data_IF_537840006255
#
_entry.id   IF_537840006255
#
_cell.length_a   1.000
_cell.length_b   1.000
_cell.length_c   1.000
_cell.angle_alpha   90.00
_cell.angle_beta   90.00
_cell.angle_gamma   90.00
#
_symmetry.space_group_name_H-M   'P 1'
#
loop_
_entity.id
_entity.type
_entity.pdbx_description
1 polymer ?
#
# COMPACT_ATOMS: atom_id res chain seq x y z
N UNK A 1 46.38 -10.19 66.25
CA UNK A 1 46.87 -11.62 65.38
C UNK A 1 44.94 -12.09 65.27
N UNK A 2 45.05 -13.10 64.49
CA UNK A 2 43.96 -13.73 63.54
C UNK A 2 42.81 -14.39 64.51
N UNK A 3 41.62 -13.99 64.61
CA UNK A 3 40.05 -14.74 64.35
C UNK A 3 39.48 -14.70 65.55
N UNK A 4 38.67 -14.52 65.35
CA UNK A 4 37.23 -14.48 66.55
C UNK A 4 36.11 -15.63 65.82
N UNK A 5 35.40 -16.11 66.47
CA UNK A 5 34.23 -17.20 66.36
C UNK A 5 32.69 -16.52 66.75
N UNK A 6 31.74 -17.14 66.90
CA UNK A 6 31.67 -18.30 66.87
C UNK A 6 29.57 -18.98 66.26
N UNK A 7 29.33 -19.94 66.54
CA UNK A 7 27.80 -20.11 66.59
C UNK A 7 26.80 -19.49 67.07
N UNK A 8 25.65 -19.78 67.32
CA UNK A 8 24.63 -20.86 67.05
C UNK A 8 23.00 -19.98 66.80
N UNK A 9 21.67 -20.69 67.27
CA UNK A 9 20.97 -22.15 67.27
C UNK A 9 20.35 -22.31 65.49
N UNK A 10 19.21 -22.83 65.42
CA UNK A 10 17.93 -23.14 66.95
C UNK A 10 17.16 -24.05 66.20
N UNK A 11 16.40 -24.94 67.47
CA UNK A 11 15.54 -26.14 66.74
C UNK A 11 13.93 -25.54 67.30
N UNK A 12 13.02 -26.35 66.93
CA UNK A 12 11.77 -26.13 67.15
C UNK A 12 10.94 -27.21 66.54
N UNK A 13 10.28 -28.17 67.31
CA UNK A 13 9.37 -29.03 67.08
C UNK A 13 8.02 -28.85 67.72
N UNK A 14 6.48 -28.89 67.29
CA UNK A 14 5.19 -29.73 68.04
C UNK A 14 4.87 -30.81 67.33
N UNK A 15 4.00 -31.63 67.81
CA UNK A 15 2.98 -32.63 67.23
C UNK A 15 2.04 -31.98 66.78
N UNK A 16 1.05 -32.46 65.77
CA UNK A 16 0.96 -34.05 65.52
C UNK A 16 -0.71 -34.15 65.96
N UNK A 17 -1.64 -34.90 65.39
CA UNK A 17 -2.71 -35.55 65.78
C UNK A 17 -3.16 -36.24 64.35
N UNK A 18 -2.69 -37.23 64.21
CA UNK A 18 -3.91 -38.15 63.10
C UNK A 18 -5.22 -38.62 63.91
N UNK A 19 -6.23 -38.49 62.20
CA UNK A 19 -6.99 -40.31 62.49
C UNK A 19 -7.65 -39.80 61.54
N UNK A 20 -8.45 -41.43 60.49
CA UNK A 20 -9.11 -41.99 59.78
C UNK A 20 -9.92 -41.05 58.97
N UNK A 21 -10.42 -41.94 57.91
CA UNK A 21 -10.05 -42.69 56.81
C UNK A 21 -10.65 -42.45 55.48
N UNK A 22 -9.84 -43.18 54.72
CA UNK A 22 -10.21 -44.20 53.29
C UNK A 22 -11.83 -44.19 52.67
N UNK A 23 -11.83 -43.73 51.16
CA UNK A 23 -12.71 -44.39 50.55
C UNK A 23 -14.14 -43.10 50.84
N UNK A 24 -14.27 -42.18 49.66
CA UNK A 24 -15.27 -42.30 48.52
C UNK A 24 -14.32 -41.85 47.10
N UNK A 25 -14.20 -42.21 45.64
CA UNK A 25 -14.23 -42.03 44.96
C UNK A 25 -15.79 -42.41 43.73
N UNK A 26 -16.04 -41.72 43.42
CA UNK A 26 -17.28 -41.75 42.16
C UNK A 26 -18.41 -41.09 43.51
N UNK A 27 -18.37 -39.51 42.98
CA UNK A 27 -19.25 -38.52 43.36
C UNK A 27 -19.13 -37.24 42.53
N UNK A 28 -18.38 -37.33 41.77
CA UNK A 28 -18.09 -35.41 41.25
C UNK A 28 -17.59 -35.19 40.28
N UNK A 29 -17.68 -35.71 39.53
CA UNK A 29 -17.61 -35.37 37.63
C UNK A 29 -18.90 -34.65 36.86
N UNK A 30 -20.11 -35.51 38.04
CA UNK A 30 -21.34 -34.68 37.11
C UNK A 30 -21.90 -33.70 37.40
N UNK A 31 -21.45 -32.40 37.89
CA UNK A 31 -22.14 -31.03 38.11
C UNK A 31 -21.55 -30.08 38.21
N UNK A 32 -20.23 -30.21 37.51
CA UNK A 32 -20.09 -28.88 36.45
C UNK A 32 -20.11 -28.79 34.89
N UNK A 33 -21.21 -29.04 34.86
CA UNK A 33 -21.37 -29.11 33.19
C UNK A 33 -22.85 -28.59 32.95
N UNK A 34 -22.98 -27.54 33.97
CA UNK A 34 -23.79 -26.18 33.66
C UNK A 34 -23.36 -24.62 33.10
N UNK A 35 -24.07 -25.22 31.79
CA UNK A 35 -23.49 -24.19 30.53
C UNK A 35 -22.76 -23.35 30.72
N UNK A 36 -21.79 -22.89 30.72
CA UNK A 36 -21.25 -21.45 30.14
C UNK A 36 -21.66 -21.97 28.60
N UNK A 37 -23.86 -21.23 28.03
CA UNK A 37 -24.12 -21.26 26.88
C UNK A 37 -23.40 -19.61 27.04
N UNK A 38 -22.23 -19.59 26.74
CA UNK A 38 -21.76 -18.34 25.54
C UNK A 38 -22.89 -17.68 25.34
N UNK A 39 -23.46 -16.78 24.78
CA UNK A 39 -24.28 -16.32 23.78
C UNK A 39 -23.78 -15.74 22.93
N UNK A 40 -23.25 -16.48 21.87
CA UNK A 40 -23.26 -16.56 20.49
C UNK A 40 -24.16 -15.00 20.06
N UNK A 41 -24.06 -13.64 20.58
CA UNK A 41 -24.81 -12.55 20.22
C UNK A 41 -24.76 -12.48 19.06
N UNK A 42 -25.68 -13.14 17.52
CA UNK A 42 -25.79 -12.19 16.68
C UNK A 42 -25.16 -11.02 16.04
N UNK A 43 -23.84 -10.63 15.06
CA UNK A 43 -23.64 -10.09 15.37
C UNK A 43 -24.56 -8.52 14.95
N UNK A 44 -24.40 -7.18 15.28
CA UNK A 44 -25.36 -6.39 15.00
C UNK A 44 -24.97 -5.83 12.90
N UNK A 45 -25.54 -6.87 12.29
CA UNK A 45 -25.63 -6.54 11.23
C UNK A 45 -26.72 -5.90 10.60
N UNK A 46 -27.61 -5.27 11.51
CA UNK A 46 -28.61 -3.94 11.39
C UNK A 46 -27.59 -2.38 11.57
N UNK A 47 -26.66 -2.26 11.88
CA UNK A 47 -25.79 -1.42 11.67
C UNK A 47 -26.13 -0.87 10.50
N UNK A 48 -26.21 0.99 10.84
CA UNK A 48 -27.24 1.50 9.44
C UNK A 48 -26.15 1.62 7.81
N UNK A 49 -27.03 1.08 6.65
CA UNK A 49 -27.13 1.63 5.94
C UNK A 49 -27.29 3.12 5.63
N UNK A 50 -25.72 3.84 4.77
CA UNK A 50 -25.40 4.82 4.83
C UNK A 50 -25.17 5.57 3.60
N UNK A 51 -27.27 5.41 3.01
CA UNK A 51 -27.50 5.84 1.98
C UNK A 51 -26.72 6.23 0.60
N UNK A 52 -26.26 5.41 -0.38
CA UNK A 52 -25.60 5.25 -1.21
C UNK A 52 -24.06 5.95 -1.54
N UNK A 53 -23.60 6.08 -0.36
CA UNK A 53 -22.02 6.45 -0.85
C UNK A 53 -21.23 5.49 -1.30
N UNK A 54 -21.28 6.45 -2.80
CA UNK A 54 -20.60 6.23 -3.69
C UNK A 54 -18.85 6.26 -3.68
N UNK A 55 -18.21 5.09 -3.84
CA UNK A 55 -16.77 5.39 -3.94
C UNK A 55 -15.79 6.30 -4.45
N UNK A 56 -14.88 6.92 -3.91
CA UNK A 56 -14.38 7.51 -4.64
C UNK A 56 -13.78 7.24 -5.89
N UNK A 57 -13.23 6.05 -5.87
CA UNK A 57 -12.89 5.65 -7.22
C UNK A 57 -14.21 5.82 -8.20
N UNK A 58 -15.14 5.68 -7.66
CA UNK A 58 -16.34 5.40 -8.44
C UNK A 58 -17.46 6.69 -8.96
N UNK A 59 -16.94 7.45 -7.91
CA UNK A 59 -17.61 9.06 -8.14
C UNK A 59 -16.90 9.60 -9.41
N UNK A 60 -15.43 9.66 -9.53
CA UNK A 60 -15.10 9.84 -10.93
C UNK A 60 -15.14 11.03 -10.50
N UNK A 61 -15.10 11.91 -11.87
CA UNK A 61 -15.38 13.60 -11.89
C UNK A 61 -16.88 13.71 -11.02
N UNK A 62 -17.50 13.23 -10.83
CA UNK A 62 -18.66 13.52 -10.02
C UNK A 62 -18.07 14.32 -8.09
N UNK A 63 -19.19 14.16 -7.59
CA UNK A 63 -18.81 15.20 -5.85
C UNK A 63 -19.39 14.71 -4.67
N UNK A 64 -19.04 14.92 -3.48
CA UNK A 64 -19.31 14.12 -2.20
C UNK A 64 -19.18 15.79 -1.96
N UNK A 65 -20.20 16.30 -1.37
CA UNK A 65 -20.47 17.65 -0.63
C UNK A 65 -19.73 18.62 -1.54
N UNK A 66 -19.62 18.76 -3.24
CA UNK A 66 -18.59 19.60 -3.40
C UNK A 66 -17.16 19.17 -3.43
N UNK A 67 -16.69 18.26 -3.03
CA UNK A 67 -15.44 17.68 -2.90
C UNK A 67 -15.54 16.74 -4.45
N UNK A 68 -14.06 16.75 -5.06
CA UNK A 68 -14.39 16.25 -6.73
C UNK A 68 -14.14 14.81 -6.35
N UNK A 69 -14.51 13.37 -6.53
CA UNK A 69 -13.70 12.33 -6.57
C UNK A 69 -13.00 11.53 -7.13
N UNK A 70 -12.72 10.60 -7.55
CA UNK A 70 -11.00 10.35 -8.12
C UNK A 70 -10.47 9.85 -6.44
N UNK A 71 -9.09 9.08 -7.16
CA UNK A 71 -8.42 9.30 -5.99
C UNK A 71 -7.08 9.86 -6.06
N UNK A 72 -7.15 11.05 -7.56
CA UNK A 72 -6.22 11.63 -7.61
C UNK A 72 -6.89 12.86 -8.64
N UNK A 73 -6.50 13.63 -8.93
CA UNK A 73 -6.68 15.39 -9.80
C UNK A 73 -7.83 14.63 -11.33
N UNK A 74 -8.90 15.70 -11.07
CA UNK A 74 -8.94 15.03 -12.38
C UNK A 74 -10.53 14.47 -12.28
N UNK A 75 -11.01 13.77 -10.96
CA UNK A 75 -11.19 12.38 -10.96
C UNK A 75 -10.98 11.60 -11.57
N UNK A 76 -9.70 11.33 -11.40
CA UNK A 76 -9.01 10.17 -11.76
C UNK A 76 -8.84 9.33 -11.00
N UNK A 77 -9.04 7.95 -11.34
CA UNK A 77 -8.19 6.50 -10.47
C UNK A 77 -6.71 6.08 -10.51
N UNK A 78 -5.80 7.55 -11.33
CA UNK A 78 -4.39 7.09 -12.06
C UNK A 78 -3.62 8.14 -12.16
N UNK A 79 -2.59 8.21 -11.01
CA UNK A 79 -1.77 8.97 -10.93
C UNK A 79 -1.42 10.21 -11.98
N UNK A 80 -1.27 11.79 -12.35
CA UNK A 80 -0.66 12.32 -13.02
C UNK A 80 0.62 11.96 -13.91
N UNK A 81 0.49 11.60 -15.04
CA UNK A 81 1.96 11.27 -15.56
C UNK A 81 3.23 11.69 -14.86
N UNK A 82 3.39 12.67 -14.89
CA UNK A 82 4.89 12.92 -14.07
C UNK A 82 5.33 12.55 -12.62
N UNK A 83 3.30 12.50 -11.80
CA UNK A 83 3.55 12.05 -10.60
C UNK A 83 4.53 10.06 -10.43
N UNK A 84 3.61 9.73 -11.50
CA UNK A 84 3.85 8.43 -11.95
C UNK A 84 5.00 8.71 -12.32
N UNK A 85 6.42 8.89 -13.66
CA UNK A 85 7.12 8.93 -13.59
C UNK A 85 8.43 9.30 -12.90
N UNK A 86 7.84 9.87 -11.49
CA UNK A 86 8.48 10.13 -10.43
C UNK A 86 8.23 9.46 -9.58
N UNK A 87 7.12 8.68 -9.58
CA UNK A 87 7.15 7.53 -8.51
C UNK A 87 8.34 6.10 -9.16
N UNK A 88 7.97 6.09 -10.54
CA UNK A 88 8.78 4.86 -11.02
C UNK A 88 10.47 5.23 -10.58
N UNK A 89 10.93 6.55 -11.02
CA UNK A 89 12.26 6.75 -10.27
C UNK A 89 12.80 6.87 -9.00
N UNK A 90 11.38 6.69 -8.20
CA UNK A 90 11.52 6.42 -6.96
C UNK A 90 11.82 5.10 -6.36
N UNK A 91 11.26 3.96 -7.11
CA UNK A 91 11.20 2.73 -7.09
C UNK A 91 12.41 1.91 -7.16
N UNK A 92 12.78 2.72 -8.57
CA UNK A 92 14.31 2.37 -9.15
C UNK A 92 15.03 2.25 -7.92
N UNK A 93 15.64 3.52 -7.21
CA UNK A 93 16.03 3.46 -6.42
C UNK A 93 16.53 2.79 -5.21
N UNK A 94 15.39 1.92 -4.72
CA UNK A 94 14.75 1.13 -3.92
C UNK A 94 16.09 -0.26 -3.66
N UNK A 95 16.86 0.14 -2.90
CA UNK A 95 17.75 -1.34 -2.87
C UNK A 95 18.47 -2.09 -1.77
N UNK A 96 19.22 -2.73 -1.00
CA UNK A 96 19.91 -3.76 -0.38
C UNK A 96 20.21 -2.36 0.18
N UNK A 97 20.16 -2.15 1.90
CA UNK A 97 21.07 -1.07 2.76
C UNK A 97 21.74 -2.14 3.97
N UNK A 98 23.00 -1.48 4.18
CA UNK A 98 23.62 -2.00 5.32
C UNK A 98 22.74 -1.52 6.45
N UNK A 99 22.85 -1.41 8.02
CA UNK A 99 22.36 -0.82 9.15
C UNK A 99 23.11 0.10 9.03
N UNK A 100 23.51 0.91 8.45
CA UNK A 100 23.63 2.31 8.46
C UNK A 100 23.06 3.47 7.41
N UNK A 101 22.63 2.55 6.52
CA UNK A 101 21.69 3.57 5.17
C UNK A 101 22.49 3.06 4.36
N UNK A 102 23.62 2.70 4.07
CA UNK A 102 24.55 2.57 2.63
C UNK A 102 24.32 1.65 1.87
N UNK A 103 24.04 1.64 0.62
CA UNK A 103 24.20 0.21 -0.57
C UNK A 103 24.86 -0.76 0.33
N UNK A 104 24.43 -1.98 0.17
CA UNK A 104 25.40 -3.05 0.12
C UNK A 104 24.19 -4.13 -0.19
N UNK A 105 24.41 -4.85 -1.67
CA UNK A 105 24.65 -6.39 -1.95
C UNK A 105 24.02 -7.36 -0.87
N UNK A 106 24.17 -7.25 0.40
CA UNK A 106 24.34 -8.10 1.33
C UNK A 106 23.20 -7.74 2.15
N UNK A 107 23.11 -6.41 2.15
CA UNK A 107 21.43 -5.94 2.87
C UNK A 107 20.50 -6.05 3.41
N UNK A 108 19.50 -5.07 3.46
CA UNK A 108 18.08 -5.58 3.26
C UNK A 108 17.15 -4.33 3.04
N UNK A 109 16.29 -4.26 2.20
CA UNK A 109 14.77 -3.51 1.82
C UNK A 109 13.78 -3.63 2.80
N UNK A 110 13.69 -2.55 3.42
CA UNK A 110 12.64 -2.62 4.48
C UNK A 110 11.08 -1.92 4.44
N UNK A 111 10.70 -2.87 4.52
CA UNK A 111 8.89 -1.95 4.02
C UNK A 111 8.42 -2.44 5.79
N UNK A 112 7.83 -0.81 6.27
CA UNK A 112 7.08 -0.94 7.45
C UNK A 112 5.44 -0.52 6.96
N UNK A 113 4.69 -1.40 7.79
CA UNK A 113 3.63 -0.27 8.44
C UNK A 113 3.03 0.73 9.05
N UNK A 114 1.97 1.64 9.45
CA UNK A 114 2.40 2.84 10.20
C UNK A 114 0.88 3.06 10.06
N UNK A 115 0.23 3.04 11.18
CA UNK A 115 -1.04 2.94 11.65
C UNK A 115 -1.57 3.08 13.19
N UNK A 116 -2.71 2.69 12.89
CA UNK A 116 -3.64 2.16 14.30
C UNK A 116 -3.91 0.70 14.79
N UNK A 117 -5.56 0.49 15.06
CA UNK A 117 -5.36 -1.40 15.28
C UNK A 117 -6.22 -1.95 13.89
N UNK A 118 -6.21 -0.89 12.92
CA UNK A 118 -7.28 -2.01 11.69
C UNK A 118 -5.83 -2.15 11.01
N UNK A 119 -4.77 -1.43 10.69
CA UNK A 119 -3.90 -1.13 10.12
C UNK A 119 -2.65 -2.35 10.70
N UNK A 120 -2.94 -2.45 11.82
CA UNK A 120 -2.24 -3.83 12.86
C UNK A 120 -2.73 -5.12 12.32
N UNK A 121 -3.70 -5.19 12.38
CA UNK A 121 -4.65 -6.46 12.41
C UNK A 121 -4.29 -6.61 11.34
N UNK A 122 -4.75 -6.13 9.82
CA UNK A 122 -4.57 -6.13 8.56
C UNK A 122 -3.49 -6.73 8.13
N UNK A 123 -2.43 -5.84 8.66
CA UNK A 123 -0.74 -6.20 7.93
C UNK A 123 -0.46 -6.92 9.00
N UNK A 124 -0.85 -8.11 9.90
CA UNK A 124 -0.89 -8.89 10.24
C UNK A 124 -0.76 -10.39 9.46
N UNK A 125 -1.87 -10.87 8.54
CA UNK A 125 -2.18 -12.11 7.40
C UNK A 125 -1.44 -11.56 6.77
N UNK A 126 -1.38 -10.30 6.15
CA UNK A 126 -0.54 -9.95 4.92
C UNK A 126 1.56 -10.62 4.71
N UNK A 127 1.36 -9.97 5.86
CA UNK A 127 3.61 -10.71 6.46
C UNK A 127 3.10 -12.82 5.78
N UNK A 128 2.78 -13.17 6.75
CA UNK A 128 3.08 -14.80 6.20
C UNK A 128 2.39 -15.03 4.72
N UNK A 129 1.34 -13.78 4.19
CA UNK A 129 1.37 -14.36 3.03
C UNK A 129 2.50 -13.49 1.83
N UNK A 130 2.60 -13.01 2.20
CA UNK A 130 3.91 -12.20 1.18
C UNK A 130 4.70 -12.72 1.87
N UNK A 131 5.56 -13.93 2.50
CA UNK A 131 6.60 -14.36 2.85
C UNK A 131 6.16 -15.45 2.50
N UNK A 132 5.21 -15.97 1.43
CA UNK A 132 4.81 -17.18 0.89
C UNK A 132 4.87 -17.04 -0.89
N UNK A 133 4.62 -15.89 -1.15
CA UNK A 133 4.98 -15.62 -2.44
C UNK A 133 6.28 -16.09 -2.84
N UNK A 134 6.26 -16.85 -4.13
CA UNK A 134 7.13 -17.26 -4.79
C UNK A 134 8.14 -16.44 -5.70
N UNK A 135 7.98 -15.16 -5.43
CA UNK A 135 8.62 -14.28 -6.32
C UNK A 135 9.51 -12.93 -5.11
N UNK A 136 8.65 -13.53 -4.49
CA UNK A 136 9.55 -12.46 -2.97
C UNK A 136 10.81 -11.89 -3.09
N UNK A 137 11.26 -10.85 -2.68
CA UNK A 137 12.29 -10.68 -2.88
C UNK A 137 13.19 -10.33 -1.94
N UNK A 138 14.57 -11.71 -2.18
CA UNK A 138 14.94 -11.93 -0.54
C UNK A 138 15.37 -11.32 0.19
N UNK A 139 15.79 -9.86 -0.34
CA UNK A 139 16.47 -9.09 0.83
C UNK A 139 15.53 -8.28 1.05
N UNK A 140 13.78 -8.21 0.89
CA UNK A 140 12.72 -7.61 1.71
C UNK A 140 12.84 -8.26 3.27
N UNK A 141 12.66 -6.88 3.92
CA UNK A 141 12.33 -7.41 5.39
C UNK A 141 10.34 -7.04 5.63
N UNK A 142 9.69 -7.50 5.70
CA UNK A 142 8.05 -6.19 6.21
C UNK A 142 8.04 -6.45 7.78
N UNK A 143 7.95 -5.10 8.03
CA UNK A 143 7.70 -4.90 9.89
C UNK A 143 6.35 -4.34 9.92
N UNK A 144 5.52 -5.19 10.22
CA UNK A 144 3.91 -4.49 10.81
C UNK A 144 4.44 -3.30 11.72
N UNK A 145 4.40 -2.33 11.67
CA UNK A 145 5.04 -1.23 12.50
C UNK A 145 3.61 -0.59 13.09
N UNK A 146 2.77 -0.53 12.43
CA UNK A 146 1.00 -0.14 13.24
C UNK A 146 0.89 -0.31 14.36
N UNK A 147 0.22 0.01 15.10
CA UNK A 147 -0.28 -0.62 16.57
C UNK A 147 -1.09 -0.15 17.07
N UNK A 148 -2.26 -0.57 17.49
CA UNK A 148 -3.10 -0.28 18.21
C UNK A 148 -3.61 0.57 18.87
N UNK A 149 -4.08 1.78 19.45
CA UNK A 149 -4.62 2.81 19.76
C UNK A 149 -3.67 3.43 19.40
N UNK A 150 -3.21 3.95 18.07
CA UNK A 150 -1.55 4.98 17.71
C UNK A 150 -2.13 5.60 16.31
N UNK A 151 -3.56 6.15 17.15
CA UNK A 151 -4.05 6.94 15.79
C UNK A 151 -3.19 7.91 15.32
N UNK A 152 -3.66 8.76 14.37
CA UNK A 152 -2.62 9.64 13.35
C UNK A 152 -2.55 10.96 14.18
N UNK A 153 -3.17 11.63 15.40
CA UNK A 153 -2.82 12.05 16.11
C UNK A 153 -1.69 12.03 16.97
N UNK A 154 -1.28 10.38 17.00
CA UNK A 154 0.03 9.98 17.71
C UNK A 154 1.37 9.84 16.60
N UNK A 155 1.16 9.42 15.87
CA UNK A 155 2.30 9.80 14.80
C UNK A 155 2.14 10.70 14.62
N UNK A 156 1.90 12.29 14.07
CA UNK A 156 1.79 13.53 14.07
C UNK A 156 3.32 14.03 15.42
N UNK A 157 2.89 13.49 16.86
CA UNK A 157 3.92 13.79 17.80
C UNK A 157 5.23 12.97 17.38
N UNK A 158 6.64 13.98 17.47
CA UNK A 158 7.94 13.51 17.31
C UNK A 158 8.75 12.93 18.06
N UNK A 159 9.02 12.04 18.21
CA UNK A 159 9.65 10.94 19.70
C UNK A 159 8.67 10.59 20.31
N UNK A 160 7.33 10.32 20.07
CA UNK A 160 6.23 9.81 20.48
C UNK A 160 6.04 8.10 20.92
N UNK A 161 4.94 7.73 21.03
CA UNK A 161 5.12 6.64 21.80
C UNK A 161 5.20 5.43 20.54
N UNK A 162 4.22 5.57 19.36
CA UNK A 162 3.68 5.56 18.43
C UNK A 162 5.59 5.18 17.64
N UNK A 163 6.31 6.00 17.71
CA UNK A 163 7.99 5.47 17.33
C UNK A 163 9.03 4.97 17.87
N UNK A 164 8.58 4.81 18.93
CA UNK A 164 9.14 4.45 19.75
C UNK A 164 8.90 2.64 20.14
N UNK A 165 7.11 2.92 19.59
CA UNK A 165 7.08 1.28 19.19
C UNK A 165 7.19 0.46 18.22
N UNK A 166 7.41 1.50 16.85
CA UNK A 166 8.19 1.24 15.56
C UNK A 166 9.41 0.43 15.89
N UNK A 167 10.58 1.74 16.54
CA UNK A 167 11.78 1.31 16.70
C UNK A 167 11.81 -0.16 17.42
N UNK A 168 11.26 -0.26 18.71
CA UNK A 168 11.32 -1.26 18.99
C UNK A 168 11.24 -2.65 18.08
N UNK A 169 9.87 -2.66 17.24
CA UNK A 169 9.77 -3.30 16.39
C UNK A 169 10.78 -3.75 15.17
N UNK A 170 11.55 -2.92 14.35
CA UNK A 170 12.52 -3.08 13.71
C UNK A 170 13.38 -3.72 14.52
N UNK A 171 14.38 -3.52 15.31
CA UNK A 171 14.92 -4.08 16.35
C UNK A 171 14.64 -5.32 16.61
N UNK A 172 13.76 -5.80 17.11
CA UNK A 172 13.29 -7.09 17.20
C UNK A 172 13.77 -7.92 15.50
N UNK A 173 13.17 -6.98 14.45
CA UNK A 173 12.91 -7.99 13.11
C UNK A 173 14.76 -7.92 12.96
N UNK A 174 15.54 -7.33 13.65
CA UNK A 174 17.16 -7.26 13.47
C UNK A 174 17.84 -6.31 12.09
N UNK A 175 16.53 -4.94 12.24
CA UNK A 175 16.97 -3.97 10.75
C UNK A 175 16.82 -2.47 11.75
N UNK A 176 17.44 -1.53 11.17
CA UNK A 176 17.63 -0.24 11.48
C UNK A 176 16.49 0.73 10.99
N UNK A 177 16.17 1.92 11.13
CA UNK A 177 15.52 2.97 10.53
C UNK A 177 15.83 3.53 9.23
N UNK A 178 17.42 2.79 9.40
CA UNK A 178 18.07 3.66 7.98
C UNK A 178 17.61 2.43 6.78
N UNK A 179 17.63 1.49 7.23
CA UNK A 179 17.24 0.72 5.95
C UNK A 179 15.64 0.71 5.59
N UNK A 180 14.78 1.26 6.08
CA UNK A 180 13.38 1.44 5.71
C UNK A 180 13.57 2.89 4.91
N UNK A 181 12.73 2.28 3.56
CA UNK A 181 12.61 2.75 2.35
C UNK A 181 11.30 2.70 1.86
N UNK A 182 10.12 1.41 2.09
CA UNK A 182 9.16 1.52 1.48
C UNK A 182 8.26 1.50 2.92
N UNK A 183 7.09 2.63 2.81
CA UNK A 183 6.12 2.56 3.96
C UNK A 183 4.46 1.98 3.26
N UNK A 184 3.59 1.15 4.24
CA UNK A 184 2.18 1.05 4.07
C UNK A 184 1.54 2.22 4.96
N UNK A 185 0.32 3.03 4.56
CA UNK A 185 -0.13 3.62 5.96
C UNK A 185 -1.82 3.79 5.89
N UNK A 186 -2.10 3.16 7.12
CA UNK A 186 -3.84 3.08 7.09
C UNK A 186 -3.59 3.70 8.50
N UNK A 187 -4.52 4.89 8.70
CA UNK A 187 -4.33 5.49 10.13
C UNK A 187 -6.27 6.23 9.82
N UNK A 188 -6.61 6.77 10.74
CA UNK A 188 -7.66 7.25 11.14
C UNK A 188 -7.22 8.60 12.62
N UNK A 189 -9.02 8.86 12.72
CA UNK A 189 -8.87 9.42 14.23
C UNK A 189 -10.55 9.06 14.84
N UNK A 190 -10.03 9.15 16.41
CA UNK A 190 -11.07 8.39 16.65
C UNK A 190 -12.57 9.72 16.56
N UNK A 191 -13.85 8.94 16.63
CA UNK A 191 -15.04 9.45 16.06
C UNK A 191 -14.88 10.87 16.93
N UNK A 192 -14.92 10.82 18.32
CA UNK A 192 -14.61 11.95 19.75
C UNK A 192 -13.32 13.01 19.55
N UNK A 193 -12.59 13.34 18.66
CA UNK A 193 -11.34 14.13 18.20
C UNK A 193 -11.53 14.95 17.02
N UNK A 194 -11.90 15.95 17.29
CA UNK A 194 -12.10 16.88 16.27
C UNK A 194 -13.29 17.64 15.81
N UNK A 195 -13.73 18.12 14.75
CA UNK A 195 -14.73 18.40 13.71
C UNK A 195 -15.50 17.29 13.77
N UNK A 196 -16.44 17.55 13.84
CA UNK A 196 -17.58 16.69 13.21
C UNK A 196 -18.15 16.64 11.62
N UNK A 197 -17.81 17.60 11.34
CA UNK A 197 -18.45 18.28 9.58
C UNK A 197 -17.21 18.00 8.53
N UNK A 198 -17.74 17.85 7.52
CA UNK A 198 -16.89 17.98 6.32
C UNK A 198 -16.82 19.25 5.48
N UNK A 199 -15.76 19.48 4.80
CA UNK A 199 -14.70 19.40 4.72
C UNK A 199 -14.26 19.57 6.11
N UNK A 200 -13.82 19.82 7.29
CA UNK A 200 -13.06 19.98 8.24
C UNK A 200 -12.59 19.12 9.04
N UNK A 201 -13.21 17.86 9.01
CA UNK A 201 -12.86 16.87 9.79
C UNK A 201 -11.65 16.27 9.15
N UNK A 202 -11.71 15.59 7.93
CA UNK A 202 -11.02 15.09 6.66
C UNK A 202 -9.72 16.12 6.26
N UNK A 203 -10.08 17.36 6.13
CA UNK A 203 -8.74 18.19 6.38
C UNK A 203 -8.27 18.20 7.62
N UNK A 204 -8.59 17.93 8.95
CA UNK A 204 -7.79 17.88 10.07
C UNK A 204 -7.41 16.27 10.52
N UNK A 205 -7.84 15.33 9.52
CA UNK A 205 -7.05 14.15 9.32
C UNK A 205 -5.68 14.25 8.45
N UNK A 206 -5.60 15.15 7.51
CA UNK A 206 -4.68 15.53 6.13
C UNK A 206 -3.48 16.23 7.08
N UNK A 207 -3.95 17.14 8.47
CA UNK A 207 -2.88 17.89 8.48
C UNK A 207 -2.36 16.89 9.66
N UNK A 208 -2.78 16.04 10.29
CA UNK A 208 -2.46 15.27 10.77
C UNK A 208 -1.26 14.42 10.34
N UNK A 209 -1.87 13.53 8.98
CA UNK A 209 -0.97 12.72 7.98
C UNK A 209 0.23 13.25 7.76
N UNK A 210 -0.10 14.67 7.20
CA UNK A 210 1.19 15.57 7.00
C UNK A 210 1.96 16.05 7.61
N UNK A 211 2.11 15.97 9.40
CA UNK A 211 2.80 16.24 10.90
C UNK A 211 3.49 14.71 10.54
N UNK A 212 2.52 13.79 10.22
CA UNK A 212 3.36 12.14 10.26
C UNK A 212 4.20 12.01 9.31
N UNK A 213 3.91 12.31 8.18
CA UNK A 213 5.06 11.97 6.90
C UNK A 213 6.36 13.04 6.75
N UNK A 214 6.48 14.09 7.75
CA UNK A 214 7.65 15.20 7.98
C UNK A 214 7.82 14.54 9.25
N UNK A 215 7.76 13.99 10.21
CA UNK A 215 8.27 13.32 11.15
C UNK A 215 9.07 11.87 10.51
N UNK A 216 8.26 10.99 9.68
CA UNK A 216 8.63 10.32 9.06
C UNK A 216 9.98 10.46 8.29
N UNK A 217 9.82 11.21 7.47
CA UNK A 217 11.34 11.20 6.27
C UNK A 217 12.51 12.00 7.17
N UNK A 218 12.06 12.41 8.80
CA UNK A 218 13.12 13.03 9.88
C UNK A 218 13.62 12.29 9.91
N UNK A 219 13.01 10.94 10.71
CA UNK A 219 13.43 9.98 11.64
C UNK A 219 13.91 8.31 10.47
N UNK A 220 13.53 8.87 9.24
CA UNK A 220 13.71 7.51 8.77
C UNK A 220 13.90 7.96 6.97
N UNK A 221 15.64 7.97 6.65
CA UNK A 221 15.74 9.03 6.14
C UNK A 221 15.99 9.14 4.10
N UNK A 222 16.14 7.54 4.36
CA UNK A 222 16.11 6.84 3.22
C UNK A 222 14.42 6.30 2.39
N UNK A 223 13.50 6.66 3.52
CA UNK A 223 12.01 6.35 2.78
C UNK A 223 11.76 7.33 1.75
N UNK A 224 11.76 6.69 0.61
CA UNK A 224 11.28 7.25 -0.81
C UNK A 224 9.75 6.86 -0.80
N UNK A 225 9.32 6.17 -0.54
CA UNK A 225 7.71 5.80 -1.17
C UNK A 225 6.82 5.30 -0.36
N UNK A 226 5.71 6.23 -0.40
CA UNK A 226 4.80 6.23 1.20
C UNK A 226 3.13 5.55 0.02
N UNK A 227 2.41 4.60 0.44
CA UNK A 227 1.52 4.03 0.07
C UNK A 227 0.02 4.46 1.13
N UNK A 228 -0.60 5.14 0.88
CA UNK A 228 -1.94 5.68 1.87
C UNK A 228 -3.15 4.63 1.01
N UNK A 229 -3.39 3.56 2.02
CA UNK A 229 -4.79 3.11 1.95
C UNK A 229 -6.09 3.70 3.04
N UNK A 230 -6.99 4.19 2.75
CA UNK A 230 -8.12 4.50 3.20
C UNK A 230 -8.38 3.50 4.50
N UNK A 231 -9.25 3.38 5.31
CA UNK A 231 -10.39 2.05 5.91
C UNK A 231 -11.36 1.50 4.89
N UNK A 232 -11.17 0.24 5.63
CA UNK A 232 -12.44 -0.28 5.37
C UNK A 232 -13.78 0.33 5.57
N UNK A 233 -14.82 -0.23 4.94
CA UNK A 233 -16.08 -0.15 5.63
C UNK A 233 -16.48 0.19 7.16
N UNK A 234 -17.48 0.93 7.17
CA UNK A 234 -17.56 1.42 8.92
C UNK A 234 -19.14 1.48 8.85
N UNK A 235 -20.01 0.70 8.30
CA UNK A 235 -21.58 1.13 8.20
C UNK A 235 -21.90 0.04 9.53
N UNK A 236 -21.54 -1.02 10.12
CA UNK A 236 -21.22 -1.77 10.84
C UNK A 236 -20.97 -1.47 12.36
N UNK A 237 -20.33 -0.40 12.25
CA UNK A 237 -19.34 0.21 13.32
C UNK A 237 -20.38 0.20 14.69
N UNK A 238 -20.44 -0.18 15.60
CA UNK A 238 -20.92 -0.08 16.89
C UNK A 238 -20.55 1.02 17.98
N UNK A 239 -19.57 1.33 17.73
CA UNK A 239 -18.34 1.86 18.54
C UNK A 239 -18.05 3.38 17.99
N UNK A 240 -17.51 4.34 18.82
CA UNK A 240 -17.25 5.95 18.10
C UNK A 240 -15.61 6.07 18.04
N UNK A 241 -15.43 4.49 17.34
CA UNK A 241 -13.44 4.64 17.26
C UNK A 241 -13.95 5.22 15.50
N UNK A 242 -14.15 5.07 14.60
CA UNK A 242 -14.25 5.39 13.20
C UNK A 242 -15.52 4.65 12.73
N UNK A 243 -16.56 5.21 13.02
CA UNK A 243 -17.86 4.86 12.10
C UNK A 243 -17.86 5.94 10.69
N UNK A 244 -18.76 5.23 9.87
CA UNK A 244 -19.08 6.43 9.16
C UNK A 244 -19.98 7.39 9.43
N UNK A 245 -20.17 9.02 8.47
CA UNK A 245 -19.10 8.85 7.24
C UNK A 245 -17.61 9.20 7.84
N UNK A 246 -17.33 8.88 8.56
CA UNK A 246 -15.42 9.49 9.46
C UNK A 246 -14.53 8.65 8.66
N UNK A 247 -15.28 7.22 8.55
CA UNK A 247 -13.96 5.96 7.38
C UNK A 247 -13.90 6.37 6.03
N UNK A 248 -15.14 6.33 5.44
CA UNK A 248 -15.43 7.15 4.13
C UNK A 248 -14.75 8.48 3.75
N UNK A 249 -14.93 9.76 4.23
CA UNK A 249 -14.57 10.80 4.35
C UNK A 249 -12.89 11.07 4.65
N UNK A 250 -12.16 9.80 5.57
CA UNK A 250 -10.91 9.74 5.76
C UNK A 250 -10.55 9.58 4.54
N UNK A 251 -11.12 9.21 3.54
CA UNK A 251 -10.33 8.83 2.05
C UNK A 251 -9.86 9.95 1.26
N UNK A 252 -10.72 11.23 1.52
CA UNK A 252 -10.07 12.38 1.10
C UNK A 252 -9.14 13.07 1.90
N UNK A 253 -8.85 13.31 3.16
CA UNK A 253 -8.00 13.24 3.47
C UNK A 253 -6.44 12.69 3.10
N UNK A 254 -6.25 11.69 2.51
CA UNK A 254 -5.70 10.66 1.77
C UNK A 254 -5.77 11.23 0.11
N UNK A 255 -6.54 11.52 -0.54
CA UNK A 255 -6.59 12.24 -2.07
C UNK A 255 -6.03 13.77 -1.73
N UNK A 256 -6.32 14.17 -0.56
CA UNK A 256 -6.13 15.73 -0.80
C UNK A 256 -4.19 15.72 -0.24
N UNK A 257 -3.76 15.21 0.53
CA UNK A 257 -2.78 15.18 1.30
C UNK A 257 -1.70 14.30 -0.23
N UNK A 258 -1.94 13.58 -1.21
CA UNK A 258 -1.35 13.35 -2.36
C UNK A 258 -1.41 14.29 -3.36
N UNK A 259 -2.52 14.83 -3.18
CA UNK A 259 -2.75 16.50 -4.30
C UNK A 259 -1.84 17.64 -3.62
N UNK A 260 -1.70 17.98 -1.95
CA UNK A 260 -0.79 18.92 -1.84
C UNK A 260 0.32 18.69 -2.70
N UNK A 261 0.94 17.31 -2.41
CA UNK A 261 2.72 17.20 -2.90
C UNK A 261 2.18 17.45 -4.65
N UNK A 262 1.39 17.02 -5.34
CA UNK A 262 1.20 17.22 -6.83
C UNK A 262 1.20 18.35 -7.46
N UNK A 263 0.66 19.12 -6.31
CA UNK A 263 0.40 20.59 -6.59
C UNK A 263 1.81 21.35 -6.13
N UNK A 264 2.70 21.04 -5.85
CA UNK A 264 3.81 21.60 -5.45
C UNK A 264 4.42 22.38 -4.28
N UNK A 265 3.17 21.78 -3.02
CA UNK A 265 3.64 21.88 -1.83
C UNK A 265 4.91 21.63 -1.19
N UNK A 266 5.66 22.59 -0.84
CA UNK A 266 6.91 22.67 -0.75
C UNK A 266 7.38 21.58 0.73
N UNK A 267 6.36 21.77 1.71
CA UNK A 267 7.06 20.29 2.66
C UNK A 267 6.77 19.16 1.85
N UNK A 268 6.22 19.45 1.08
CA UNK A 268 5.46 17.68 0.76
C UNK A 268 6.51 17.50 -0.58
N UNK A 269 8.15 18.42 -0.68
CA UNK A 269 8.98 18.18 -1.86
C UNK A 269 9.33 16.49 -1.30
N UNK A 270 9.51 15.90 -2.20
CA UNK A 270 10.44 14.34 -2.51
C UNK A 270 11.70 13.85 -3.03
N UNK A 271 12.10 15.51 -3.78
CA UNK A 271 13.15 15.51 -5.13
C UNK A 271 14.07 16.38 -4.05
N UNK A 272 15.09 16.01 -4.89
CA UNK A 272 16.61 16.70 -4.11
C UNK A 272 17.07 16.07 -3.11
N UNK A 273 18.54 16.90 -2.50
CA UNK A 273 19.47 16.30 -1.70
C UNK A 273 19.01 15.73 -0.71
N UNK A 274 18.55 16.24 0.49
CA UNK A 274 17.61 16.49 1.35
C UNK A 274 15.90 16.70 1.12
N UNK A 275 15.40 15.87 0.72
CA UNK A 275 13.86 16.42 0.80
C UNK A 275 12.97 15.88 2.18
N UNK A 276 11.99 16.84 2.29
CA UNK A 276 11.44 16.63 3.70
C UNK A 276 10.28 15.60 3.56
N UNK A 277 9.80 15.55 2.78
CA UNK A 277 8.97 14.02 2.26
C UNK A 277 9.18 13.15 1.97
N UNK A 278 8.65 11.58 1.52
CA UNK A 278 9.12 10.71 0.34
C UNK A 278 7.72 11.25 -0.75
N UNK A 279 8.05 10.06 -2.08
CA UNK A 279 6.87 10.36 -2.75
C UNK A 279 5.93 9.44 -2.13
N UNK A 280 4.35 9.78 -2.45
CA UNK A 280 3.20 9.43 -1.49
C UNK A 280 2.56 9.43 -3.08
N UNK A 281 1.71 8.40 -2.98
CA UNK A 281 0.78 7.76 -3.18
C UNK A 281 -0.38 7.07 -2.81
N UNK A 282 -1.46 6.53 -3.40
CA UNK A 282 -2.40 5.80 -3.06
C UNK A 282 -1.98 4.26 -2.88
N UNK A 283 -1.66 3.39 -2.06
CA UNK A 283 -2.09 2.07 -2.17
C UNK A 283 -2.80 1.43 -2.71
N UNK A 284 -3.85 0.09 -1.89
CA UNK A 284 -5.16 -0.18 -2.49
C UNK A 284 -5.91 0.76 -1.57
N UNK A 285 -6.99 1.33 -2.02
CA UNK A 285 -8.10 1.70 -1.52
C UNK A 285 -9.06 0.94 -1.28
N UNK A 286 -9.35 0.59 0.06
CA UNK A 286 -10.13 -0.12 1.01
C UNK A 286 -11.51 0.01 0.94
N UNK A 287 -12.30 1.06 0.66
CA UNK A 287 -13.43 1.30 1.11
C UNK A 287 -14.22 1.41 -0.15
N UNK A 288 -15.58 0.47 0.40
CA UNK A 288 -16.02 0.22 -1.00
C UNK A 288 -17.71 0.01 0.01
N UNK A 289 -18.65 -0.02 -0.25
CA UNK A 289 -20.18 1.00 0.41
C UNK A 289 -21.20 -0.75 0.84
N UNK A 290 -20.11 -1.48 1.76
CA UNK A 290 -20.41 -2.61 2.19
C UNK A 290 -20.73 -3.72 1.44
N UNK A 291 -22.03 -4.80 1.07
CA UNK A 291 -23.06 -5.75 0.11
C UNK A 291 -23.13 -4.65 -0.75
N UNK A 292 -23.11 -3.45 -1.10
CA UNK A 292 -23.46 -2.46 -2.33
C UNK A 292 -25.39 -2.32 -2.31
N UNK A 293 -25.53 -1.81 -3.19
CA UNK A 293 -26.95 -1.14 -3.50
C UNK A 293 -28.64 -1.99 -3.34
N UNK A 294 -27.58 -3.36 -3.35
CA UNK A 294 -29.32 -4.59 -3.45
C UNK A 294 -28.60 -5.33 -2.10
N UNK A 295 -27.84 -4.91 -1.58
CA UNK A 295 -27.39 -5.26 0.05
C UNK A 295 -27.23 -7.05 0.00
N UNK A 296 -26.72 -7.79 -1.30
CA UNK A 296 -26.74 -9.10 -1.88
C UNK A 296 -25.16 -9.67 -1.84
N UNK A 297 -24.31 -10.55 -1.32
CA UNK A 297 -22.91 -10.50 -1.74
C UNK A 297 -23.07 -11.73 -3.06
N UNK A 298 -22.33 -10.90 -4.09
CA UNK A 298 -22.08 -11.11 -5.73
C UNK A 298 -23.34 -10.43 -6.21
N UNK A 299 -24.25 -9.26 -5.61
CA UNK A 299 -25.36 -8.44 -6.37
C UNK A 299 -24.53 -7.14 -6.85
N UNK A 300 -25.05 -6.57 -6.55
CA UNK A 300 -24.70 -4.83 -7.37
C UNK A 300 -23.77 -4.35 -6.13
N UNK A 301 -22.12 -4.63 -6.89
CA UNK A 301 -21.14 -4.53 -5.32
C UNK A 301 -20.99 -3.56 -4.70
N UNK A 302 -20.38 -3.09 -3.51
CA UNK A 302 -20.32 -1.67 -2.82
C UNK A 302 -19.42 -1.13 -3.49
N UNK A 303 -18.60 -1.83 -4.87
CA UNK A 303 -17.76 -0.68 -5.49
C UNK A 303 -17.63 -1.39 -6.78
N UNK A 304 -17.48 -0.51 -8.32
CA UNK A 304 -17.73 -0.96 -9.54
C UNK A 304 -16.28 -2.06 -9.86
N UNK A 305 -15.17 -2.43 -9.10
CA UNK A 305 -14.47 -3.73 -9.38
C UNK A 305 -14.67 -4.85 -8.75
N UNK A 306 -15.77 -4.87 -8.06
CA UNK A 306 -16.51 -6.06 -7.29
C UNK A 306 -15.85 -6.08 -5.49
N UNK A 307 -15.28 -5.25 -5.09
CA UNK A 307 -14.75 -4.86 -3.72
C UNK A 307 -16.46 -4.96 -3.24
N UNK A 308 -16.57 -5.93 -2.15
CA UNK A 308 -17.70 -6.19 -1.26
C UNK A 308 -17.05 -5.92 0.81
N UNK A 309 -17.70 -5.95 1.27
CA UNK A 309 -17.55 -5.63 2.90
C UNK A 309 -19.07 -6.53 3.52
N UNK A 310 -19.01 -7.88 3.69
CA UNK A 310 -20.04 -8.44 4.38
C UNK A 310 -19.84 -8.09 6.00
N UNK A 311 -21.30 -8.02 6.52
CA UNK A 311 -21.10 -7.99 8.13
C UNK A 311 -20.12 -8.97 8.93
N UNK A 312 -20.16 -10.25 8.12
CA UNK A 312 -18.79 -11.06 8.56
C UNK A 312 -17.17 -10.76 8.32
N UNK A 313 -16.99 -9.69 7.53
CA UNK A 313 -15.62 -9.21 7.34
C UNK A 313 -14.94 -8.42 8.85
N UNK A 314 -15.85 -8.32 10.02
CA UNK A 314 -15.94 -7.60 10.85
C UNK A 314 -16.08 -8.24 11.92
N UNK A 315 -15.38 -7.76 13.27
CA UNK A 315 -15.51 -8.39 14.84
C UNK A 315 -16.94 -7.58 15.17
N UNK A 316 -17.31 -8.51 16.51
CA UNK A 316 -19.23 -7.69 17.31
C UNK A 316 -18.68 -6.03 17.34
N UNK A 317 -17.30 -5.71 17.42
CA UNK A 317 -17.52 -3.69 17.23
C UNK A 317 -18.02 -3.02 15.89
N UNK A 318 -18.06 -3.84 14.49
CA UNK A 318 -17.78 -3.49 13.40
C UNK A 318 -16.96 -2.48 12.60
N UNK A 319 -15.82 -2.37 13.64
CA UNK A 319 -14.48 -1.29 13.69
C UNK A 319 -13.36 -2.07 12.87
N UNK A 320 -12.98 -3.06 13.85
CA UNK A 320 -12.26 -3.91 13.16
C UNK A 320 -12.07 -5.13 12.12
N UNK A 321 -11.68 -5.78 11.18
CA UNK A 321 -11.91 -6.61 10.86
C UNK A 321 -11.68 -8.04 11.67
N UNK A 322 -12.30 -9.01 11.14
CA UNK A 322 -12.38 -10.49 11.84
C UNK A 322 -11.15 -10.96 10.88
N UNK A 323 -10.33 -11.55 12.04
CA UNK A 323 -8.96 -12.48 11.66
C UNK A 323 -8.79 -13.31 11.03
N UNK A 324 -9.87 -13.75 10.54
CA UNK A 324 -10.48 -15.21 9.62
C UNK A 324 -10.97 -14.73 8.14
N UNK A 325 -11.57 -13.47 8.31
CA UNK A 325 -12.19 -13.05 6.99
C UNK A 325 -11.97 -11.88 6.42
N UNK A 326 -12.12 -10.53 7.26
CA UNK A 326 -12.05 -9.63 5.69
C UNK A 326 -10.73 -9.12 6.59
N UNK A 327 -9.80 -9.46 7.53
CA UNK A 327 -8.26 -9.16 7.56
C UNK A 327 -7.19 -10.14 6.52
N UNK A 328 -7.63 -11.14 6.10
CA UNK A 328 -7.30 -11.95 5.08
C UNK A 328 -7.51 -11.27 3.99
N UNK A 329 -8.72 -10.74 3.79
CA UNK A 329 -9.07 -10.03 2.98
C UNK A 329 -8.27 -8.92 2.22
N UNK A 330 -8.31 -7.65 3.33
CA UNK A 330 -7.16 -6.81 3.10
C UNK A 330 -5.94 -7.32 2.60
N UNK A 331 -5.30 -8.42 3.47
CA UNK A 331 -4.11 -8.89 3.38
C UNK A 331 -3.54 -9.35 1.37
N UNK A 332 -4.76 -10.30 1.29
CA UNK A 332 -4.43 -10.58 -0.40
C UNK A 332 -5.31 -9.41 -0.91
N UNK A 333 -5.57 -8.36 -1.12
CA UNK A 333 -5.58 -6.76 -1.69
C UNK A 333 -4.07 -6.34 -1.17
N UNK A 334 -3.53 -6.12 -0.61
CA UNK A 334 -2.22 -5.49 -0.34
C UNK A 334 -1.35 -6.10 -0.92
N UNK A 335 -1.00 -7.82 -1.03
CA UNK A 335 -0.26 -8.71 -1.64
C UNK A 335 -0.29 -8.49 -2.90
N UNK A 336 -1.99 -8.01 -3.73
CA UNK A 336 -2.07 -8.11 -4.98
C UNK A 336 -1.65 -6.87 -5.49
N UNK A 337 -1.79 -5.49 -4.76
CA UNK A 337 -1.42 -3.91 -4.82
C UNK A 337 0.43 -3.85 -5.40
N UNK A 338 1.00 -5.33 -4.20
CA UNK A 338 2.60 -5.01 -4.34
C UNK A 338 3.30 -6.32 -5.35
N UNK A 339 2.29 -6.62 -5.77
CA UNK A 339 2.72 -7.33 -6.92
C UNK A 339 2.72 -6.67 -8.46
N UNK A 340 1.45 -5.85 -8.33
CA UNK A 340 1.37 -5.60 -9.78
C UNK A 340 1.50 -3.87 -10.52
N UNK A 341 1.34 -2.87 -9.04
CA UNK A 341 1.64 -1.68 -8.93
C UNK A 341 2.86 -1.82 -9.20
N UNK A 342 3.18 -0.80 -10.40
CA UNK A 342 4.59 -0.53 -11.04
C UNK A 342 5.58 0.16 -10.53
N UNK A 343 5.01 0.93 -9.06
CA UNK A 343 5.81 1.53 -8.38
C UNK A 343 6.66 0.88 -7.25
N UNK A 344 5.51 -0.71 -6.71
CA UNK A 344 5.80 -1.41 -5.72
C UNK A 344 6.73 -2.55 -6.57
N UNK A 345 6.30 -3.46 -7.44
CA UNK A 345 7.23 -4.33 -8.41
C UNK A 345 8.97 -4.36 -8.32
N UNK A 346 9.38 -3.22 -8.34
CA UNK A 346 10.92 -2.99 -8.37
C UNK A 346 11.57 -3.63 -7.47
N UNK A 347 10.83 -3.44 -6.29
CA UNK A 347 11.42 -3.59 -5.06
C UNK A 347 11.00 -4.85 -3.91
N UNK A 348 9.41 -5.02 -4.92
CA UNK A 348 9.15 -5.89 -3.89
C UNK A 348 9.12 -7.27 -4.18
N UNK A 349 9.55 -7.78 -5.51
CA UNK A 349 9.95 -9.18 -6.04
C UNK A 349 11.37 -8.77 -6.25
N UNK A 350 11.77 -10.22 -6.16
CA UNK A 350 13.38 -10.90 -6.52
C UNK A 350 13.88 -10.48 -7.93
N UNK A 351 13.37 -10.94 -8.81
CA UNK A 351 13.53 -10.51 -10.36
C UNK A 351 12.08 -10.61 -10.60
N UNK A 352 11.39 -9.42 -11.60
CA UNK A 352 10.18 -9.80 -12.27
C UNK A 352 10.79 -9.62 -13.67
N UNK A 353 10.49 -10.70 -14.33
CA UNK A 353 11.41 -10.88 -15.61
C UNK A 353 10.07 -10.11 -16.53
N UNK A 354 10.97 -9.22 -17.23
CA UNK A 354 10.09 -8.39 -18.29
C UNK A 354 9.98 -9.56 -19.09
N UNK A 355 8.47 -9.69 -19.82
CA UNK A 355 8.17 -10.21 -20.64
C UNK A 355 7.69 -9.65 -21.51
N UNK A 356 7.80 -9.15 -22.94
CA UNK A 356 7.09 -8.23 -23.67
C UNK A 356 7.32 -9.23 -24.96
N UNK A 357 6.61 -10.09 -25.08
CA UNK A 357 6.90 -10.85 -26.68
C UNK A 357 6.47 -9.87 -27.67
N UNK A 358 7.04 -8.79 -28.29
CA UNK A 358 6.89 -7.91 -29.69
C UNK A 358 6.40 -8.90 -30.78
N UNK A 359 5.63 -9.04 -30.79
CA UNK A 359 4.60 -10.21 -32.28
C UNK A 359 4.91 -9.25 -33.42
N UNK A 360 4.97 -8.26 -33.67
CA UNK A 360 5.51 -6.89 -35.05
C UNK A 360 5.87 -5.41 -34.67
N UNK A 361 6.65 -5.05 -35.19
CA UNK A 361 6.76 -3.71 -35.34
C UNK A 361 6.83 -3.32 -37.13
N UNK A 362 6.40 -2.12 -37.36
CA UNK A 362 5.70 -1.36 -38.70
C UNK A 362 6.24 -0.02 -38.80
N UNK A 363 6.04 0.50 -40.01
CA UNK A 363 6.25 1.53 -39.95
C UNK A 363 5.29 2.25 -41.78
N UNK A 364 4.55 2.97 -41.62
CA UNK A 364 3.73 3.50 -43.27
C UNK A 364 4.36 5.44 -43.20
N UNK A 365 4.55 5.13 -44.39
CA UNK A 365 5.04 6.73 -44.74
C UNK A 365 3.55 7.49 -45.22
N UNK A 366 2.92 8.46 -44.84
CA UNK A 366 1.82 9.31 -45.33
C UNK A 366 2.58 11.02 -45.49
N UNK A 367 2.92 10.94 -47.14
CA UNK A 367 3.23 12.36 -47.21
C UNK A 367 4.34 12.74 -46.28
N UNK A 368 4.70 13.42 -45.30
CA UNK A 368 5.19 13.84 -44.57
C UNK A 368 5.00 13.35 -42.78
N UNK A 369 4.18 12.26 -42.77
CA UNK A 369 4.15 11.87 -41.52
C UNK A 369 4.62 10.36 -41.43
N UNK A 370 4.95 9.83 -40.78
CA UNK A 370 5.57 8.21 -40.61
C UNK A 370 4.53 7.93 -39.01
N UNK A 371 3.71 6.90 -39.59
CA UNK A 371 2.87 5.89 -38.44
C UNK A 371 3.24 4.88 -38.66
N UNK A 372 3.45 4.77 -37.01
CA UNK A 372 4.37 2.99 -36.32
C UNK A 372 3.14 2.87 -35.67
N UNK A 373 3.27 1.55 -35.95
CA UNK A 373 2.51 0.27 -35.40
C UNK A 373 2.78 -0.68 -34.92
N UNK A 374 2.86 -1.51 -33.64
CA UNK A 374 3.35 -2.77 -32.77
C UNK A 374 2.22 -3.00 -32.09
N UNK A 375 2.43 -4.59 -32.44
CA UNK A 375 1.32 -5.46 -31.47
C UNK A 375 2.60 -6.19 -30.80
N UNK A 376 2.63 -6.64 -29.20
CA UNK A 376 2.63 -7.70 -28.41
C UNK A 376 2.08 -8.94 -27.69
N UNK A 377 2.49 -9.87 -27.81
CA UNK A 377 1.46 -11.14 -27.17
C UNK A 377 1.63 -11.13 -25.55
N UNK A 378 2.39 -10.90 -25.12
CA UNK A 378 2.10 -10.71 -23.59
C UNK A 378 2.91 -9.60 -23.37
N UNK A 379 2.39 -8.53 -22.01
CA UNK A 379 3.25 -7.43 -21.24
C UNK A 379 3.10 -7.75 -20.15
N UNK A 380 4.31 -8.47 -19.21
CA UNK A 380 4.69 -8.61 -17.98
C UNK A 380 5.49 -7.71 -17.54
N UNK A 381 5.23 -7.13 -16.39
CA UNK A 381 6.18 -5.94 -15.85
C UNK A 381 6.51 -4.69 -16.97
N UNK A 382 5.82 -4.73 -18.00
CA UNK A 382 6.08 -3.34 -19.08
C UNK A 382 5.50 -2.04 -18.64
N UNK A 383 6.02 -0.77 -18.26
CA UNK A 383 5.83 0.58 -18.39
C UNK A 383 5.65 1.17 -19.35
N UNK A 384 6.10 0.49 -20.54
CA UNK A 384 5.68 0.96 -21.65
C UNK A 384 6.80 0.82 -22.97
N UNK A 385 6.73 2.05 -24.13
CA UNK A 385 7.54 2.09 -25.13
C UNK A 385 8.15 3.47 -25.78
N UNK A 386 9.47 3.92 -25.16
CA UNK A 386 9.90 4.81 -26.02
C UNK A 386 10.17 4.53 -27.15
N UNK A 387 9.17 5.40 -28.14
CA UNK A 387 9.59 5.47 -29.49
C UNK A 387 10.70 6.55 -30.20
N UNK A 388 11.70 5.85 -30.47
CA UNK A 388 12.89 6.17 -30.62
C UNK A 388 13.40 6.29 -32.34
N UNK A 389 13.71 7.79 -32.55
CA UNK A 389 14.31 8.13 -33.87
C UNK A 389 15.34 8.53 -34.14
N UNK A 390 16.59 8.55 -35.46
CA UNK A 390 17.04 8.84 -35.75
C UNK A 390 16.79 9.40 -37.62
N UNK A 391 17.73 10.54 -37.97
CA UNK A 391 17.58 11.26 -39.04
C UNK A 391 18.94 10.16 -39.99
N UNK A 392 19.19 9.44 -41.36
CA UNK A 392 20.11 8.92 -41.66
C UNK A 392 20.85 9.45 -41.18
N UNK A 393 22.15 9.18 -41.23
CA UNK A 393 23.49 9.80 -41.39
C UNK A 393 23.73 10.53 -39.34
N UNK A 394 22.78 10.25 -39.17
CA UNK A 394 23.01 10.96 -37.77
C UNK A 394 23.53 9.46 -36.75
N UNK A 395 24.45 9.57 -35.37
CA UNK A 395 24.68 8.83 -34.80
C UNK A 395 23.64 8.21 -33.82
N UNK A 396 22.86 9.13 -32.87
CA UNK A 396 22.14 8.92 -31.46
C UNK A 396 21.03 8.80 -32.18
N UNK A 397 20.13 8.35 -31.63
CA UNK A 397 18.62 7.88 -31.35
C UNK A 397 17.90 9.13 -30.61
N UNK A 398 17.01 10.42 -30.78
CA UNK A 398 16.22 11.15 -29.58
C UNK A 398 14.93 9.86 -29.67
N UNK A 399 14.39 10.23 -28.37
CA UNK A 399 13.06 9.99 -28.19
C UNK A 399 12.05 10.50 -28.53
N UNK A 400 10.86 10.16 -29.30
CA UNK A 400 10.34 10.99 -30.13
C UNK A 400 8.78 11.14 -29.37
N UNK A 401 8.44 10.21 -28.27
CA UNK A 401 7.74 9.65 -27.53
C UNK A 401 8.28 8.96 -26.56
N UNK A 402 6.95 8.92 -25.56
CA UNK A 402 6.73 7.51 -24.97
C UNK A 402 5.09 7.53 -24.84
N UNK A 403 4.92 5.83 -24.90
CA UNK A 403 3.63 5.73 -24.73
C UNK A 403 3.11 4.20 -24.39
N UNK A 404 2.53 4.39 -22.67
CA UNK A 404 2.06 3.64 -22.24
C UNK A 404 1.53 2.51 -22.09
N UNK A 405 2.09 1.12 -21.24
CA UNK A 405 1.65 -0.23 -21.59
C UNK A 405 0.49 0.32 -21.53
N UNK A 406 -0.50 -0.57 -21.76
CA UNK A 406 -1.99 -0.98 -22.08
C UNK A 406 -2.10 -1.99 -20.48
N UNK A 407 -2.30 -1.58 -19.71
CA UNK A 407 -2.32 -2.39 -18.69
C UNK A 407 -1.68 -3.48 -18.40
N UNK A 408 -0.93 -3.78 -17.22
CA UNK A 408 0.07 -4.93 -17.58
C UNK A 408 -0.96 -6.42 -17.53
N UNK A 409 -0.10 -7.49 -18.31
CA UNK A 409 -1.01 -9.31 -18.36
C UNK A 409 -0.70 -9.60 -19.69
N UNK A 410 -1.37 -11.16 -19.37
CA UNK A 410 -1.17 -11.87 -20.37
C UNK A 410 -2.26 -11.26 -21.11
N UNK A 411 -1.71 -11.44 -22.99
CA UNK A 411 -2.97 -11.51 -23.95
C UNK A 411 -2.31 -10.61 -25.00
N UNK A 412 -2.51 -10.05 -26.37
CA UNK A 412 -2.06 -9.16 -27.06
C UNK A 412 -2.74 -8.03 -27.11
N UNK A 413 -2.24 -7.44 -27.33
CA UNK A 413 -1.97 -5.87 -27.32
C UNK A 413 -1.57 -5.04 -28.74
N UNK A 414 -1.90 -4.00 -28.89
CA UNK A 414 -1.38 -3.29 -30.60
C UNK A 414 -1.67 -2.21 -29.98
N UNK A 415 -0.51 -1.20 -30.31
CA UNK A 415 -0.32 0.46 -30.77
C UNK A 415 0.16 1.15 -31.70
N UNK A 416 -0.40 2.73 -31.84
CA UNK A 416 -0.39 3.48 -32.96
C UNK A 416 0.42 4.33 -32.32
N UNK A 417 1.33 5.01 -32.97
CA UNK A 417 2.37 6.47 -32.74
C UNK A 417 2.31 6.78 -34.54
N UNK A 418 1.74 8.64 -34.75
CA UNK A 418 2.27 9.24 -35.56
C UNK A 418 3.29 10.52 -35.50
N UNK A 419 4.27 9.91 -35.94
CA UNK A 419 5.83 11.25 -36.53
C UNK A 419 5.09 12.36 -37.31
N UNK A 420 5.03 13.36 -37.16
CA UNK A 420 4.31 14.60 -38.25
C UNK A 420 5.04 15.55 -38.47
N UNK A 421 4.91 15.82 -39.64
CA UNK A 421 5.70 17.10 -40.29
C UNK A 421 7.18 16.79 -40.41
N UNK A 422 7.86 15.62 -40.80
CA UNK A 422 9.04 15.62 -41.08
C UNK A 422 9.51 16.32 -42.19
N UNK A 423 10.76 16.28 -42.46
CA UNK A 423 11.60 16.85 -43.26
C UNK A 423 11.86 15.55 -44.76
N UNK A 424 11.47 15.91 -45.96
CA UNK A 424 12.59 15.06 -46.67
C UNK A 424 13.73 14.40 -46.41
N UNK A 425 13.46 13.16 -46.37
CA UNK A 425 15.42 12.02 -45.98
C UNK A 425 15.03 10.87 -45.40
N UNK A 426 15.67 10.32 -45.48
CA UNK A 426 15.95 9.13 -44.50
C UNK A 426 15.43 8.94 -42.77
N UNK A 427 14.82 8.22 -42.28
CA UNK A 427 14.69 8.13 -40.96
C UNK A 427 14.66 6.60 -40.28
N UNK A 428 14.92 6.26 -39.23
CA UNK A 428 15.39 5.03 -38.49
C UNK A 428 14.85 5.36 -37.22
N UNK A 429 13.71 3.96 -36.96
CA UNK A 429 12.78 4.09 -35.86
C UNK A 429 13.54 2.68 -35.30
N UNK A 430 13.12 2.64 -33.80
CA UNK A 430 12.90 1.59 -33.32
C UNK A 430 12.43 1.95 -31.94
N UNK A 431 11.85 0.58 -30.79
CA UNK A 431 11.41 1.06 -29.63
C UNK A 431 12.23 0.43 -29.04
N UNK A 432 12.54 1.25 -27.77
CA UNK A 432 13.24 0.94 -26.62
C UNK A 432 11.76 0.71 -25.68
N UNK A 433 11.45 -0.49 -25.60
CA UNK A 433 10.60 -1.15 -24.22
C UNK A 433 11.26 -0.89 -23.42
N UNK A 434 10.51 -0.15 -21.99
CA UNK A 434 10.71 0.17 -20.98
C UNK A 434 10.37 -0.41 -20.03
N UNK A 435 10.26 -1.69 -18.91
CA UNK A 435 9.73 -2.59 -17.86
C UNK A 435 9.84 -1.24 -16.84
N UNK A 436 8.91 -1.56 -15.57
CA UNK A 436 9.25 -0.93 -14.52
C UNK A 436 10.44 -0.65 -13.34
N UNK A 437 11.11 -1.49 -14.11
CA UNK A 437 12.71 -1.17 -12.95
C UNK A 437 12.77 -0.54 -14.00
N UNK A 438 12.89 0.05 -15.38
CA UNK A 438 13.22 1.24 -15.97
C UNK A 438 14.53 0.62 -16.90
N UNK A 439 14.59 -0.48 -16.11
CA UNK A 439 15.34 -1.34 -17.79
C UNK A 439 15.01 -1.56 -18.88
N UNK A 440 15.24 -2.18 -19.85
CA UNK A 440 14.87 -1.78 -21.11
C UNK A 440 15.08 -2.93 -22.38
N UNK A 441 14.51 -3.68 -23.38
CA UNK A 441 15.30 -4.18 -24.72
C UNK A 441 14.48 -3.17 -25.77
N UNK A 442 15.83 -3.46 -26.92
CA UNK A 442 15.36 -2.93 -28.32
C UNK A 442 14.38 -3.49 -29.25
N UNK A 443 13.75 -2.95 -30.01
CA UNK A 443 13.40 -3.90 -30.98
C UNK A 443 14.12 -3.79 -32.47
N UNK A 444 13.91 -4.30 -33.36
CA UNK A 444 14.82 -4.40 -34.08
C UNK A 444 14.34 -2.66 -34.91
N UNK A 445 15.65 -2.45 -35.68
CA UNK A 445 15.72 -1.14 -36.42
C UNK A 445 14.53 -0.81 -38.04
N UNK A 446 13.65 -0.07 -38.21
CA UNK A 446 12.91 0.31 -39.20
C UNK A 446 13.47 1.03 -40.11
N UNK A 447 13.94 0.90 -41.31
CA UNK A 447 14.15 2.41 -42.37
C UNK A 447 12.94 2.89 -42.28
N UNK A 448 12.69 4.38 -43.31
CA UNK A 448 11.49 4.65 -44.19
C UNK A 448 12.30 5.62 -44.79
N UNK A 449 11.47 6.33 -45.98
CA UNK A 449 12.12 7.19 -46.75
C UNK A 449 11.09 8.51 -47.21
N UNK A 450 10.81 9.46 -46.12
CA UNK A 450 10.12 10.78 -46.35
C UNK A 450 10.66 11.22 -47.62
N UNK A 451 9.56 11.60 -48.37
CA UNK A 451 9.55 11.95 -49.77
C UNK A 451 8.82 13.27 -49.63
N UNK A 452 10.01 14.20 -50.87
CA UNK A 452 9.25 15.29 -51.37
C UNK A 452 7.92 15.49 -51.83
N UNK A 453 7.23 16.28 -51.19
CA UNK A 453 5.76 16.93 -51.51
C UNK A 453 5.54 17.36 -53.04
#
# INVERSE_FOLDING_TARGET
MQGLTPFEEARGRKRCSLQHNIFWIVALVLAAALGFSSRLSAQDCTGSFVDGLVPLSDLGTGTYKGAEGGLYPGGSNQPPESHLAAGLAMAQQIQPLDAAGNPDPNGKIVLISIGMSNAQQEFTPFIPLAMAEPGLNPKLVIVNGAKASQDASKWSIANGQAWQNLESRLAAAGVTKQQVQAVWILNAMPATLGPQTFPERAQWLKDFLKQGILNLKAGYPNVRVVYFSSRIYAGYATTNLNPEPFAYEGGYAMKWLIEDQINGDPDLAFEGANPPAPWLAWGPYLWADGLGSDNTLGGTPGRTDGLEWECGDFQDDGTHPDPRTGAPKVAQILLDFFKTDPTAVPWFLADSPTNVELVSFAAEVHGADVLLRWVTASEVNNLGFEVQRKQGGQADFEVVAFIDANKSGQGQRSYEYRDKGLKPGSYIYRLRQVDVSGQGELSSEIRVEVAAP
#
